data_IF_656075995613
#
_entry.id   IF_656075995613
#
_cell.length_a   1.000
_cell.length_b   1.000
_cell.length_c   1.000
_cell.angle_alpha   90.00
_cell.angle_beta   90.00
_cell.angle_gamma   90.00
#
_symmetry.space_group_name_H-M   'P 1'
#
loop_
_entity.id
_entity.type
_entity.pdbx_description
1 polymer ?
#
# COMPACT_ATOMS: atom_id res chain seq x y z
N UNK A 1 -14.74 -46.99 -37.15
CA UNK A 1 -14.59 -45.56 -37.50
C UNK A 1 -13.94 -44.97 -35.92
N UNK A 2 -12.78 -44.22 -36.07
CA UNK A 2 -11.96 -44.43 -34.92
C UNK A 2 -12.14 -42.80 -34.62
N UNK A 3 -12.19 -42.63 -32.83
CA UNK A 3 -11.93 -41.37 -32.92
C UNK A 3 -10.57 -41.05 -32.37
N UNK A 4 -9.69 -40.42 -32.32
CA UNK A 4 -8.46 -39.76 -32.16
C UNK A 4 -8.86 -39.08 -31.18
N UNK A 5 -8.20 -39.29 -30.30
CA UNK A 5 -8.03 -38.03 -29.06
C UNK A 5 -6.81 -37.77 -29.15
N UNK A 6 -6.89 -36.07 -29.88
CA UNK A 6 -6.08 -35.06 -29.64
C UNK A 6 -5.44 -34.42 -28.07
N UNK A 7 -4.57 -34.99 -27.39
CA UNK A 7 -4.12 -34.93 -26.21
C UNK A 7 -3.29 -33.09 -26.73
N UNK A 8 -3.67 -32.89 -25.73
CA UNK A 8 -3.41 -31.44 -24.81
C UNK A 8 -2.13 -31.24 -24.71
N UNK A 9 -1.13 -30.87 -25.22
CA UNK A 9 0.75 -30.50 -25.19
C UNK A 9 0.39 -30.23 -23.77
N UNK A 10 1.10 -30.52 -22.81
CA UNK A 10 1.61 -29.70 -21.34
C UNK A 10 2.48 -28.81 -21.78
N UNK A 11 1.76 -27.27 -21.65
CA UNK A 11 2.50 -26.46 -21.07
C UNK A 11 3.58 -25.86 -20.06
N UNK A 12 5.02 -25.79 -20.99
CA UNK A 12 5.90 -25.99 -20.94
C UNK A 12 6.10 -24.55 -19.71
N UNK A 13 6.09 -24.94 -18.50
CA UNK A 13 6.27 -24.26 -17.32
C UNK A 13 7.61 -23.69 -17.79
N UNK A 14 7.63 -22.44 -18.53
CA UNK A 14 8.66 -21.48 -18.55
C UNK A 14 9.54 -21.52 -17.09
N UNK A 15 11.02 -21.70 -17.20
CA UNK A 15 11.76 -21.65 -15.75
C UNK A 15 12.33 -20.09 -15.87
N UNK A 16 11.34 -19.61 -15.46
CA UNK A 16 12.07 -18.23 -14.66
C UNK A 16 13.33 -18.17 -14.38
N UNK A 17 14.72 -18.43 -14.76
CA UNK A 17 15.97 -18.65 -14.92
C UNK A 17 16.23 -17.63 -13.97
N UNK A 18 16.16 -17.66 -12.45
CA UNK A 18 17.47 -16.62 -11.66
C UNK A 18 18.24 -16.58 -12.27
N UNK A 19 18.14 -14.85 -12.08
CA UNK A 19 19.59 -13.78 -13.04
C UNK A 19 20.44 -13.96 -11.83
N UNK A 20 21.08 -14.83 -11.90
CA UNK A 20 22.54 -15.10 -11.58
C UNK A 20 23.17 -14.13 -11.57
N UNK A 21 23.51 -13.00 -10.42
CA UNK A 21 24.00 -11.50 -10.24
C UNK A 21 23.23 -10.93 -9.87
N UNK A 22 22.22 -11.11 -9.10
CA UNK A 22 21.64 -9.95 -8.27
C UNK A 22 22.66 -9.43 -7.19
N UNK A 23 23.00 -8.39 -7.16
CA UNK A 23 24.02 -8.11 -6.10
C UNK A 23 23.18 -8.15 -4.70
N UNK A 24 23.77 -8.93 -3.78
CA UNK A 24 23.55 -8.96 -2.65
C UNK A 24 24.71 -7.86 -1.93
N UNK A 25 23.86 -6.80 -1.26
CA UNK A 25 24.68 -5.91 -0.65
C UNK A 25 25.43 -4.61 -1.18
N UNK A 26 24.70 -3.40 -2.03
CA UNK A 26 25.27 -2.32 -1.83
C UNK A 26 25.51 -2.10 -0.34
N UNK A 27 26.12 -1.84 -0.43
CA UNK A 27 27.20 -0.86 1.01
C UNK A 27 26.30 -1.48 2.52
N UNK A 28 26.44 -2.61 2.77
CA UNK A 28 26.75 -3.03 4.61
C UNK A 28 25.34 -3.00 5.18
N UNK A 29 24.45 -2.34 4.37
CA UNK A 29 23.29 -1.84 5.11
C UNK A 29 21.98 -2.77 4.78
N UNK A 30 21.84 -3.50 6.15
CA UNK A 30 20.75 -4.65 6.35
C UNK A 30 19.54 -4.07 6.38
N UNK A 31 19.21 -2.79 6.00
CA UNK A 31 17.85 -2.10 6.24
C UNK A 31 17.69 -1.53 4.38
N UNK A 32 17.27 -1.81 4.10
CA UNK A 32 17.04 -0.58 2.56
C UNK A 32 16.44 0.72 2.70
N UNK A 33 16.68 1.33 4.01
CA UNK A 33 16.36 2.97 4.53
C UNK A 33 14.95 3.06 4.53
N UNK A 34 14.25 1.55 4.79
CA UNK A 34 13.00 1.74 4.88
C UNK A 34 12.29 2.64 5.84
N UNK A 35 11.08 2.79 5.76
CA UNK A 35 10.32 3.55 6.56
C UNK A 35 9.50 2.65 7.57
N UNK A 36 10.43 2.76 8.83
CA UNK A 36 9.86 2.57 10.45
C UNK A 36 8.75 3.24 10.58
N UNK A 37 7.94 1.76 10.62
CA UNK A 37 6.17 3.20 11.28
C UNK A 37 6.69 2.66 12.95
N UNK A 38 7.07 3.72 14.08
CA UNK A 38 7.21 3.36 15.45
C UNK A 38 6.59 4.83 15.80
N UNK A 39 6.98 4.57 17.03
CA UNK A 39 5.90 5.84 17.60
C UNK A 39 6.75 7.16 17.75
N UNK A 40 8.45 6.84 17.51
CA UNK A 40 9.49 8.05 17.06
C UNK A 40 8.92 8.83 15.72
N UNK A 41 8.21 8.44 14.72
CA UNK A 41 8.01 8.87 13.88
C UNK A 41 6.48 9.80 14.24
N UNK A 42 5.47 9.57 15.33
CA UNK A 42 5.00 10.22 15.29
C UNK A 42 4.89 11.31 16.34
N UNK A 43 5.98 11.23 17.04
CA UNK A 43 5.99 12.35 18.32
C UNK A 43 7.14 13.07 17.16
N UNK A 44 6.07 14.57 17.05
CA UNK A 44 6.89 15.43 17.05
C UNK A 44 7.07 17.08 17.78
N UNK A 45 7.98 17.72 17.82
CA UNK A 45 7.60 19.05 19.08
C UNK A 45 6.74 19.64 18.52
N UNK A 46 6.23 19.67 17.91
CA UNK A 46 5.24 20.76 16.99
C UNK A 46 3.57 20.32 17.90
N UNK A 47 2.47 21.50 18.42
CA UNK A 47 1.39 21.61 19.25
C UNK A 47 0.19 20.86 19.26
N UNK A 48 -0.39 19.98 17.26
CA UNK A 48 -0.74 19.20 17.29
C UNK A 48 -0.76 17.72 18.12
N UNK A 49 -0.89 18.31 19.60
CA UNK A 49 -0.93 17.53 20.77
C UNK A 49 -2.18 16.03 20.47
N UNK A 50 -3.45 16.74 20.78
CA UNK A 50 -4.47 15.78 20.84
C UNK A 50 -4.40 14.21 19.64
N UNK A 51 -4.43 14.72 18.70
CA UNK A 51 -4.83 13.71 17.59
C UNK A 51 -3.59 12.69 17.27
N UNK A 52 -2.17 13.12 17.52
CA UNK A 52 -1.43 12.09 17.43
C UNK A 52 -0.93 11.46 19.23
N UNK A 53 -1.33 11.99 20.19
CA UNK A 53 -1.60 11.29 21.35
C UNK A 53 -2.46 9.73 21.37
N UNK A 54 -3.45 9.92 20.60
CA UNK A 54 -4.41 9.27 20.55
C UNK A 54 -4.02 8.11 19.30
N UNK A 55 -3.17 8.46 18.45
CA UNK A 55 -2.71 7.41 17.96
C UNK A 55 -1.12 7.16 18.16
N UNK A 56 -0.11 8.01 18.96
CA UNK A 56 0.39 7.09 19.89
C UNK A 56 0.06 5.91 20.72
N UNK A 57 -0.90 6.47 21.73
CA UNK A 57 -1.57 5.55 22.62
C UNK A 57 -2.72 4.08 21.50
N UNK A 58 -3.11 4.61 20.50
CA UNK A 58 -3.44 3.49 19.99
C UNK A 58 -2.62 2.36 19.73
N UNK A 59 -1.45 2.78 18.82
CA UNK A 59 -0.27 1.93 18.68
C UNK A 59 0.57 1.36 19.56
N UNK A 60 0.25 2.09 21.14
CA UNK A 60 1.19 1.58 21.83
C UNK A 60 0.18 0.13 23.00
N UNK A 61 -1.10 0.33 22.78
CA UNK A 61 -2.29 -0.54 22.92
C UNK A 61 -1.91 -1.86 22.24
N UNK A 62 -1.17 -2.03 20.92
CA UNK A 62 -0.97 -3.03 20.02
C UNK A 62 0.07 -3.90 19.64
N UNK A 63 0.90 -3.40 20.82
CA UNK A 63 2.52 -4.12 21.08
C UNK A 63 3.43 -3.81 22.23
N UNK A 64 3.73 -5.06 22.30
CA UNK A 64 5.04 -4.97 23.14
C UNK A 64 6.19 -4.72 22.33
N UNK A 65 6.65 -3.88 21.90
CA UNK A 65 7.59 -3.76 20.32
C UNK A 65 9.11 -4.77 20.59
N UNK A 66 9.21 -5.87 19.80
CA UNK A 66 10.61 -5.86 19.31
C UNK A 66 11.22 -5.05 18.97
N UNK A 67 11.89 -4.15 19.44
CA UNK A 67 12.91 -3.29 18.61
C UNK A 67 11.91 -2.28 18.30
N UNK A 68 11.29 -1.77 18.77
CA UNK A 68 10.66 -0.57 18.49
C UNK A 68 9.67 -0.18 17.33
N UNK A 69 9.45 -1.18 16.42
CA UNK A 69 9.05 -1.16 15.13
C UNK A 69 7.30 -1.53 15.38
N UNK A 70 6.59 -1.00 14.96
CA UNK A 70 5.20 -1.84 14.31
C UNK A 70 4.94 -2.73 13.69
N UNK A 71 5.13 -3.62 14.22
CA UNK A 71 5.16 -4.86 13.20
C UNK A 71 3.56 -6.03 13.81
N UNK A 72 2.76 -5.47 13.30
CA UNK A 72 1.32 -6.46 13.29
C UNK A 72 1.23 -7.55 12.98
N UNK A 73 1.13 -8.24 13.38
CA UNK A 73 0.12 -9.80 13.18
C UNK A 73 -0.88 -9.55 12.42
N UNK A 74 -1.86 -10.32 11.79
CA UNK A 74 -2.80 -10.32 10.77
C UNK A 74 -4.06 -10.29 12.32
N UNK A 75 -3.80 -10.96 13.74
CA UNK A 75 -4.41 -10.83 14.98
C UNK A 75 -4.68 -9.49 15.78
N UNK A 76 -3.09 -8.80 15.89
CA UNK A 76 -3.13 -7.73 16.15
C UNK A 76 -3.71 -6.38 15.59
N UNK A 77 -3.83 -6.22 13.93
CA UNK A 77 -4.16 -5.55 13.22
C UNK A 77 -5.95 -5.64 13.43
N UNK A 78 -6.69 -6.63 13.33
CA UNK A 78 -7.90 -7.23 13.76
C UNK A 78 -8.04 -6.36 15.51
N UNK A 79 -7.69 -6.76 16.60
CA UNK A 79 -7.66 -5.96 17.29
C UNK A 79 -7.37 -4.32 17.16
N UNK A 80 -6.31 -3.83 16.22
CA UNK A 80 -6.47 -2.72 16.20
C UNK A 80 -7.64 -1.99 15.42
N UNK A 81 -8.06 -2.27 14.86
CA UNK A 81 -9.31 -2.42 13.81
C UNK A 81 -10.27 -2.32 14.88
N UNK A 82 -10.83 -3.02 15.79
CA UNK A 82 -11.65 -3.39 17.02
C UNK A 82 -11.41 -1.94 17.80
N UNK A 83 -10.37 -1.62 18.40
CA UNK A 83 -10.06 -0.91 19.23
C UNK A 83 -10.41 0.45 18.71
N UNK A 84 -10.57 1.12 16.85
CA UNK A 84 -11.18 1.63 16.49
C UNK A 84 -12.25 1.99 16.74
N UNK A 85 -12.52 1.09 16.41
CA UNK A 85 -14.11 1.00 16.14
C UNK A 85 -14.93 1.33 17.32
N UNK A 86 -14.15 0.74 18.80
CA UNK A 86 -15.01 1.18 20.06
C UNK A 86 -14.47 2.47 20.49
N UNK A 87 -13.90 2.93 20.17
CA UNK A 87 -13.25 4.10 20.52
C UNK A 87 -13.82 5.65 19.87
N UNK A 88 -15.52 5.01 19.00
CA UNK A 88 -15.95 5.60 17.47
C UNK A 88 -14.66 6.96 16.97
N UNK A 89 -13.80 6.55 17.11
CA UNK A 89 -12.89 7.56 16.44
C UNK A 89 -13.84 8.18 14.96
N UNK A 90 -14.27 9.49 14.69
CA UNK A 90 -14.95 9.53 13.77
C UNK A 90 -14.16 9.38 12.27
N UNK A 91 -14.84 8.62 11.46
CA UNK A 91 -14.60 7.57 10.21
C UNK A 91 -13.71 9.06 9.86
N UNK A 92 -11.94 8.22 9.60
CA UNK A 92 -10.77 9.28 9.25
C UNK A 92 -11.17 9.01 8.12
N UNK A 93 -11.95 10.02 7.04
CA UNK A 93 -11.84 10.32 6.09
C UNK A 93 -10.69 11.08 5.28
N UNK A 94 -9.91 10.42 4.59
CA UNK A 94 -8.85 10.80 3.50
C UNK A 94 -9.56 12.51 3.17
N UNK A 95 -9.39 12.90 3.19
CA UNK A 95 -9.34 14.50 2.69
C UNK A 95 -8.22 15.19 1.51
N UNK A 96 -8.57 15.85 1.07
CA UNK A 96 -7.97 16.95 -0.27
C UNK A 96 -6.95 17.71 0.73
N UNK A 97 -7.36 18.61 1.84
CA UNK A 97 -6.54 19.45 2.71
C UNK A 97 -5.46 18.26 2.99
N UNK A 98 -5.05 17.36 3.29
CA UNK A 98 -4.71 16.45 4.00
C UNK A 98 -3.65 15.76 2.70
N UNK A 99 -4.13 15.59 1.22
CA UNK A 99 -3.71 14.69 0.30
C UNK A 99 -2.66 16.03 -0.15
N UNK A 100 -3.23 17.21 -0.02
CA UNK A 100 -2.14 18.41 -0.45
C UNK A 100 -0.65 18.85 0.40
N UNK A 101 -0.92 18.52 1.81
CA UNK A 101 0.23 18.62 2.74
C UNK A 101 0.92 17.16 2.09
N UNK A 102 0.90 16.15 1.76
CA UNK A 102 1.77 15.12 1.17
C UNK A 102 1.97 15.54 -0.36
N UNK A 103 1.42 16.28 -0.90
CA UNK A 103 1.60 16.63 -2.72
C UNK A 103 2.79 17.88 -2.32
N UNK A 104 2.12 18.69 -1.44
CA UNK A 104 3.65 19.97 -1.59
C UNK A 104 4.97 19.34 -0.98
N UNK A 105 5.46 17.89 -0.56
CA UNK A 105 6.51 17.18 -0.47
C UNK A 105 6.72 16.24 -0.76
N UNK A 106 6.00 16.50 -2.25
CA UNK A 106 5.89 14.97 -3.17
C UNK A 106 7.61 14.38 -3.96
N UNK A 107 8.16 15.66 -3.93
CA UNK A 107 9.69 15.45 -4.77
C UNK A 107 10.42 14.73 -4.08
N UNK A 108 10.52 15.12 -2.44
CA UNK A 108 11.10 14.25 -1.37
C UNK A 108 10.82 12.81 -1.36
N UNK A 109 9.58 12.76 -2.08
CA UNK A 109 9.17 11.20 -1.95
C UNK A 109 9.46 10.19 -2.72
N UNK A 110 9.56 11.17 -4.06
CA UNK A 110 10.38 10.63 -5.13
C UNK A 110 11.52 10.34 -5.43
N UNK A 111 12.21 11.21 -4.46
CA UNK A 111 13.72 10.94 -4.82
C UNK A 111 13.77 9.51 -3.19
N UNK A 112 13.44 9.79 -2.26
CA UNK A 112 12.99 8.18 -1.17
C UNK A 112 12.77 7.08 -2.28
N UNK A 113 12.03 7.10 -2.91
CA UNK A 113 11.41 6.00 -3.25
C UNK A 113 12.41 5.30 -4.88
N UNK A 114 12.81 6.48 -5.26
CA UNK A 114 14.05 6.29 -6.51
C UNK A 114 15.46 5.72 -5.77
N UNK A 115 15.74 6.21 -4.29
CA UNK A 115 16.67 5.89 -3.98
C UNK A 115 16.15 4.45 -3.06
N UNK A 116 15.48 4.30 -2.37
CA UNK A 116 15.36 2.70 -1.77
C UNK A 116 14.99 1.41 -2.45
N UNK A 117 13.27 2.34 -3.05
CA UNK A 117 12.80 1.25 -4.03
C UNK A 117 13.48 0.96 -5.47
N UNK A 118 14.34 1.60 -5.71
CA UNK A 118 14.79 1.43 -7.15
C UNK A 118 13.89 1.45 -8.21
N UNK A 119 12.95 2.85 -7.90
CA UNK A 119 11.90 3.12 -8.54
C UNK A 119 12.04 4.03 -9.48
N UNK A 120 12.37 4.11 -11.04
CA UNK A 120 12.36 4.96 -11.93
C UNK A 120 10.83 5.42 -12.13
N UNK A 121 10.44 6.35 -11.08
CA UNK A 121 9.22 7.17 -11.17
C UNK A 121 8.88 8.23 -12.71
N UNK A 122 10.10 8.80 -13.29
CA UNK A 122 10.13 9.64 -14.16
C UNK A 122 9.50 8.69 -15.52
N UNK A 123 9.79 7.34 -15.80
CA UNK A 123 9.56 6.76 -16.56
C UNK A 123 8.04 6.03 -16.92
N UNK A 124 7.00 6.57 -15.67
CA UNK A 124 6.03 6.18 -15.11
C UNK A 124 5.16 7.16 -15.36
N UNK A 125 5.46 8.62 -14.92
CA UNK A 125 4.75 10.02 -15.61
C UNK A 125 4.59 9.85 -16.87
N UNK A 126 5.31 9.60 -18.44
CA UNK A 126 4.43 9.66 -19.70
C UNK A 126 3.73 8.78 -19.80
N UNK A 127 2.89 7.98 -18.81
CA UNK A 127 1.63 7.00 -18.63
C UNK A 127 0.45 7.89 -18.53
N UNK A 128 -0.84 8.10 -19.46
CA UNK A 128 -1.93 9.24 -18.44
C UNK A 128 -2.29 8.43 -17.55
N UNK A 129 -1.74 8.22 -16.46
CA UNK A 129 -2.47 7.85 -15.15
C UNK A 129 -3.14 8.42 -14.84
N UNK A 130 -4.37 8.28 -14.91
CA UNK A 130 -6.06 8.86 -14.84
C UNK A 130 -5.73 10.19 -15.01
N UNK A 131 -6.88 11.01 -14.61
CA UNK A 131 -6.95 12.71 -14.58
C UNK A 131 -6.23 13.16 -13.08
N UNK A 132 -6.25 12.70 -12.21
CA UNK A 132 -5.88 12.26 -10.73
C UNK A 132 -4.53 12.38 -10.35
N UNK A 133 -3.62 12.91 -10.64
CA UNK A 133 -2.09 13.00 -10.12
C UNK A 133 -1.75 12.74 -8.86
N UNK A 134 -2.55 12.61 -7.94
CA UNK A 134 -2.46 12.29 -6.48
C UNK A 134 -2.89 10.92 -6.11
N UNK A 135 -3.03 10.61 -7.06
CA UNK A 135 -3.59 8.94 -6.65
C UNK A 135 -2.08 7.86 -6.87
N UNK A 136 -1.39 7.76 -8.23
CA UNK A 136 -0.56 6.96 -7.71
C UNK A 136 0.43 6.90 -6.49
N UNK A 137 1.18 8.27 -6.42
CA UNK A 137 1.66 8.95 -5.11
C UNK A 137 1.24 8.20 -4.12
N UNK A 138 0.20 8.52 -3.55
CA UNK A 138 -0.71 8.53 -2.57
C UNK A 138 -0.78 6.37 -2.30
N UNK A 139 -1.00 6.20 -3.49
CA UNK A 139 -0.86 4.17 -3.48
C UNK A 139 -0.06 4.11 -3.20
N UNK A 140 1.12 4.84 -3.85
CA UNK A 140 2.47 3.92 -3.20
C UNK A 140 2.89 4.28 -1.60
N UNK A 141 2.52 5.60 -1.25
CA UNK A 141 2.63 5.83 0.65
C UNK A 141 1.70 4.65 0.77
N UNK A 142 0.70 3.96 0.59
CA UNK A 142 -0.45 3.62 1.23
C UNK A 142 0.38 1.58 1.33
N UNK A 143 0.90 1.84 0.35
CA UNK A 143 1.70 0.45 0.17
C UNK A 143 2.86 0.49 0.46
N UNK A 144 3.90 1.39 0.78
CA UNK A 144 4.88 1.68 2.19
C UNK A 144 4.33 1.40 3.24
N UNK A 145 3.22 2.15 4.34
CA UNK A 145 2.54 1.76 5.25
C UNK A 145 2.10 0.47 5.56
N UNK A 146 1.60 -0.30 4.46
CA UNK A 146 1.18 -1.74 4.61
C UNK A 146 1.89 -2.52 4.50
N UNK A 147 2.79 -2.32 4.07
CA UNK A 147 4.36 -3.24 4.27
C UNK A 147 4.45 -3.31 5.08
N UNK A 148 5.04 -1.89 5.39
CA UNK A 148 5.95 -1.72 7.10
C UNK A 148 5.22 -2.23 8.24
N UNK A 149 4.16 -2.15 8.05
CA UNK A 149 3.05 -2.31 9.77
C UNK A 149 2.79 -3.79 9.64
N UNK A 150 2.42 -4.20 8.41
CA UNK A 150 2.14 -5.55 8.65
C UNK A 150 2.88 -6.43 7.57
N UNK A 151 4.31 -7.08 7.93
CA UNK A 151 5.41 -7.04 6.72
C UNK A 151 5.23 -8.74 6.51
N UNK A 152 3.91 -9.04 6.44
CA UNK A 152 3.83 -10.90 6.71
C UNK A 152 3.69 -11.24 5.05
N UNK A 153 4.14 -12.46 4.20
CA UNK A 153 3.52 -13.00 3.60
C UNK A 153 3.36 -14.39 4.10
N UNK A 154 2.48 -15.28 4.54
CA UNK A 154 2.08 -16.50 4.98
C UNK A 154 3.60 -17.74 4.91
N UNK A 155 3.65 -17.43 3.78
CA UNK A 155 5.06 -18.21 3.13
C UNK A 155 6.45 -18.01 3.20
N UNK A 156 6.75 -17.05 4.47
CA UNK A 156 8.09 -16.27 4.86
C UNK A 156 7.34 -16.34 6.53
N UNK A 157 8.35 -17.00 7.09
CA UNK A 157 8.70 -16.50 8.50
C UNK A 157 9.04 -15.43 8.48
N UNK A 158 8.53 -14.95 10.10
CA UNK A 158 8.35 -13.23 10.13
C UNK A 158 9.79 -12.66 10.75
N UNK A 159 10.85 -13.08 10.69
CA UNK A 159 12.34 -12.92 10.55
C UNK A 159 12.76 -12.78 9.29
N UNK A 160 12.04 -12.96 8.67
CA UNK A 160 12.64 -12.37 6.79
C UNK A 160 12.20 -11.40 6.64
N UNK A 161 13.38 -10.57 6.17
CA UNK A 161 12.63 -8.90 5.81
C UNK A 161 12.28 -9.06 4.16
N UNK A 162 11.00 -8.47 4.06
CA UNK A 162 10.49 -8.43 2.45
C UNK A 162 11.86 -7.81 1.56
N UNK A 163 11.64 -8.58 0.21
CA UNK A 163 12.34 -7.60 -0.57
C UNK A 163 11.49 -5.87 -0.82
N UNK A 164 11.80 -5.12 -0.65
CA UNK A 164 11.09 -3.86 -0.63
C UNK A 164 10.78 -3.58 -1.88
N UNK A 165 11.97 -3.47 -2.30
CA UNK A 165 12.51 -2.71 -3.73
C UNK A 165 10.89 -4.05 -4.81
N UNK A 166 11.66 -5.17 -4.91
CA UNK A 166 10.45 -5.70 -5.47
C UNK A 166 9.01 -5.70 -4.98
N UNK A 167 8.51 -5.39 -3.74
CA UNK A 167 6.64 -5.56 -3.71
C UNK A 167 6.81 -3.99 -4.26
N UNK A 168 7.66 -2.80 -4.03
CA UNK A 168 6.95 -1.79 -4.58
C UNK A 168 6.89 -1.62 -6.29
N UNK A 169 8.19 -2.49 -6.55
CA UNK A 169 7.58 -2.82 -8.64
C UNK A 169 6.52 -3.55 -8.41
N UNK A 170 6.20 -4.82 -7.57
CA UNK A 170 4.97 -5.55 -7.71
C UNK A 170 3.82 -4.54 -7.58
N UNK A 171 3.54 -3.29 -6.59
CA UNK A 171 2.61 -2.30 -6.35
C UNK A 171 2.28 -1.81 -7.79
N UNK A 172 3.62 -1.13 -8.14
CA UNK A 172 3.28 -0.07 -9.52
C UNK A 172 2.65 -0.96 -10.75
N UNK A 173 3.29 -2.39 -10.90
CA UNK A 173 2.50 -3.05 -12.00
C UNK A 173 1.65 -3.55 -12.12
N UNK A 174 1.00 -3.52 -10.55
CA UNK A 174 -0.70 -4.08 -10.26
C UNK A 174 -1.52 -3.04 -10.99
N UNK A 175 -1.24 -1.47 -10.05
CA UNK A 175 -1.44 -0.28 -10.36
C UNK A 175 -1.64 0.09 -11.92
N UNK A 176 -0.63 -0.32 -12.41
CA UNK A 176 -0.31 -0.14 -14.13
C UNK A 176 -1.41 -0.78 -14.71
N UNK A 177 -1.71 -2.30 -14.49
CA UNK A 177 -2.42 -2.93 -14.63
C UNK A 177 -4.19 -2.74 -14.39
N UNK A 178 -4.51 -2.73 -13.38
CA UNK A 178 -5.57 -1.51 -13.08
C UNK A 178 -5.85 -0.84 -13.73
N UNK A 179 -5.17 0.63 -13.64
CA UNK A 179 -5.07 1.49 -14.75
C UNK A 179 -5.65 1.52 -15.72
N UNK A 180 -4.61 0.11 -16.74
CA UNK A 180 -5.34 -0.03 -18.15
C UNK A 180 -6.47 -0.86 -18.58
N UNK A 181 -7.01 -1.44 -17.25
CA UNK A 181 -8.33 -2.33 -17.65
C UNK A 181 -9.18 -1.03 -17.19
N UNK A 182 -9.45 -0.04 -17.00
CA UNK A 182 -10.40 1.09 -16.33
C UNK A 182 -10.29 1.96 -17.48
N UNK A 183 -9.01 1.98 -18.26
CA UNK A 183 -9.26 2.91 -19.46
C UNK A 183 -9.38 1.78 -20.72
N UNK A 184 -8.86 0.96 -21.15
CA UNK A 184 -9.09 0.24 -22.10
C UNK A 184 -9.45 -0.88 -21.85
N UNK A 185 -10.61 -1.09 -21.80
CA UNK A 185 -11.68 -2.70 -20.93
C UNK A 185 -11.11 -3.75 -22.90
N UNK A 186 -10.90 -5.39 -21.99
CA UNK A 186 -10.93 -6.07 -23.27
C UNK A 186 -12.24 -6.00 -24.00
N UNK A 187 -12.40 -6.00 -25.24
CA UNK A 187 -13.20 -6.30 -26.15
C UNK A 187 -14.31 -7.46 -25.97
N UNK A 188 -13.89 -8.19 -25.27
CA UNK A 188 -14.07 -10.00 -25.20
C UNK A 188 -14.41 -9.70 -23.41
N UNK A 189 -16.05 -10.10 -23.59
CA UNK A 189 -17.38 -9.77 -22.38
C UNK A 189 -16.54 -10.79 -21.63
N UNK A 190 -15.27 -11.56 -21.40
CA UNK A 190 -14.90 -12.14 -20.07
C UNK A 190 -14.89 -11.44 -19.04
N UNK A 191 -14.46 -10.53 -18.53
CA UNK A 191 -14.93 -9.72 -17.66
C UNK A 191 -16.14 -9.01 -16.83
N UNK A 192 -17.25 -9.42 -17.05
CA UNK A 192 -18.27 -8.71 -16.53
C UNK A 192 -17.87 -8.20 -15.23
N UNK A 193 -17.65 -8.91 -14.22
CA UNK A 193 -17.09 -8.09 -12.90
C UNK A 193 -15.88 -6.94 -12.77
N UNK A 194 -15.06 -6.84 -13.85
CA UNK A 194 -14.63 -5.37 -14.17
C UNK A 194 -15.18 -4.67 -14.76
N UNK A 195 -15.93 -5.09 -15.65
CA UNK A 195 -16.65 -3.36 -15.88
C UNK A 195 -18.06 -3.15 -15.18
N UNK A 196 -18.64 -4.03 -14.62
CA UNK A 196 -19.14 -3.38 -13.22
C UNK A 196 -18.54 -2.60 -12.43
N UNK A 197 -17.44 -2.88 -11.98
CA UNK A 197 -17.07 -2.35 -11.19
C UNK A 197 -16.02 -0.84 -12.25
N UNK A 198 -15.64 -1.16 -13.38
CA UNK A 198 -15.28 0.47 -14.15
C UNK A 198 -16.63 1.32 -14.43
N UNK A 199 -17.72 0.61 -14.33
CA UNK A 199 -18.67 2.00 -14.13
C UNK A 199 -18.72 2.34 -12.88
N UNK A 200 -18.98 0.94 -11.76
CA UNK A 200 -18.43 2.27 -10.02
C UNK A 200 -17.59 2.70 -10.35
N UNK A 201 -16.31 2.52 -10.87
CA UNK A 201 -15.23 3.56 -10.53
C UNK A 201 -14.97 4.78 -11.57
N UNK A 202 -16.13 4.67 -12.79
CA UNK A 202 -15.90 6.12 -13.11
C UNK A 202 -16.82 6.88 -12.89
N UNK A 203 -17.52 6.43 -11.74
CA UNK A 203 -18.37 7.39 -10.97
C UNK A 203 -17.89 8.22 -9.65
N UNK A 204 -16.92 7.34 -9.27
CA UNK A 204 -16.22 7.77 -8.11
C UNK A 204 -14.72 8.87 -8.75
N UNK A 205 -14.64 8.38 -9.86
CA UNK A 205 -13.55 9.67 -10.71
C UNK A 205 -13.85 10.75 -10.92
N UNK A 206 -15.18 10.85 -11.36
CA UNK A 206 -16.02 12.02 -11.31
C UNK A 206 -16.17 13.04 -9.79
N UNK A 207 -15.97 12.30 -8.97
CA UNK A 207 -15.67 12.66 -7.87
C UNK A 207 -14.80 12.84 -6.72
N UNK A 208 -13.58 12.73 -7.98
CA UNK A 208 -12.39 12.81 -7.34
C UNK A 208 -12.22 12.93 -5.69
N UNK A 209 -12.25 14.73 -6.19
CA UNK A 209 -11.95 15.99 -4.74
C UNK A 209 -13.29 15.52 -3.94
N UNK A 210 -13.99 15.00 -4.02
CA UNK A 210 -15.05 14.63 -2.64
C UNK A 210 -15.01 13.16 -1.84
N UNK A 211 -14.26 12.22 -3.08
CA UNK A 211 -14.23 10.95 -2.43
C UNK A 211 -12.50 10.00 -2.61
N UNK A 212 -11.58 11.48 -2.22
CA UNK A 212 -10.30 10.54 -2.45
C UNK A 212 -9.83 9.37 -2.32
N UNK A 213 -10.69 9.13 -0.78
CA UNK A 213 -10.13 7.78 -0.36
C UNK A 213 -10.77 6.70 -0.96
N UNK A 214 -11.94 6.78 -1.89
CA UNK A 214 -12.81 5.33 -2.41
C UNK A 214 -11.92 5.17 -3.65
N UNK A 215 -11.43 6.05 -4.59
CA UNK A 215 -10.25 5.83 -5.61
C UNK A 215 -8.87 5.19 -5.31
N UNK A 216 -8.63 5.81 -4.22
CA UNK A 216 -7.02 5.41 -3.62
C UNK A 216 -7.43 3.96 -3.24
N UNK A 217 -8.67 3.26 -2.40
CA UNK A 217 -9.04 2.13 -2.09
C UNK A 217 -9.05 1.31 -2.95
N UNK A 218 -10.00 1.66 -4.50
CA UNK A 218 -9.67 0.53 -5.55
C UNK A 218 -8.78 0.18 -5.66
N UNK A 219 -7.65 1.00 -5.50
CA UNK A 219 -6.56 0.76 -6.21
C UNK A 219 -5.52 -0.75 -5.47
N UNK A 220 -5.44 -0.29 -3.55
CA UNK A 220 -5.40 -0.75 -2.80
C UNK A 220 -5.88 -2.20 -2.74
N UNK A 221 -7.17 -2.30 -2.64
CA UNK A 221 -7.93 -3.62 -2.55
C UNK A 221 -7.68 -4.30 -3.75
N UNK A 222 -7.55 -3.68 -4.96
CA UNK A 222 -6.75 -4.68 -5.98
C UNK A 222 -5.69 -5.45 -6.07
N UNK A 223 -4.48 -4.22 -5.43
CA UNK A 223 -2.94 -4.72 -5.10
C UNK A 223 -3.18 -6.06 -4.07
N UNK A 224 -3.83 -5.54 -2.55
CA UNK A 224 -3.72 -6.46 -1.97
C UNK A 224 -4.38 -7.84 -1.86
N UNK A 225 -5.43 -7.87 -2.84
CA UNK A 225 -6.23 -9.29 -3.66
C UNK A 225 -5.15 -10.25 -3.96
N UNK A 226 -3.76 -9.44 -5.46
CA UNK A 226 -3.23 -10.33 -6.30
C UNK A 226 -1.74 -10.49 -5.29
N UNK A 227 -1.29 -9.50 -4.42
CA UNK A 227 -0.33 -9.61 -4.15
C UNK A 227 -0.09 -9.86 -2.28
N UNK A 228 -1.00 -9.54 -2.36
CA UNK A 228 -1.12 -9.71 -0.20
C UNK A 228 -2.55 -10.63 0.33
N UNK A 229 -2.75 -11.59 -0.62
CA UNK A 229 -3.64 -12.44 -0.29
C UNK A 229 -4.06 -13.35 0.97
N UNK A 230 -3.22 -13.31 1.50
CA UNK A 230 -3.38 -14.27 3.26
C UNK A 230 -3.82 -13.01 4.37
N UNK A 231 -3.46 -11.71 4.05
CA UNK A 231 -3.70 -10.70 4.74
C UNK A 231 -5.14 -10.12 4.78
N UNK A 232 -5.24 -10.28 3.26
CA UNK A 232 -6.65 -9.68 2.66
C UNK A 232 -7.54 -10.80 2.81
N UNK A 233 -7.43 -12.07 2.91
CA UNK A 233 -8.46 -12.76 3.30
C UNK A 233 -8.58 -12.88 4.98
N UNK A 234 -7.51 -12.46 5.57
CA UNK A 234 -8.11 -12.53 6.98
C UNK A 234 -8.42 -11.25 7.47
N UNK A 235 -8.39 -10.07 6.80
CA UNK A 235 -9.01 -8.97 7.22
C UNK A 235 -10.59 -9.03 6.26
N UNK A 236 -10.72 -10.00 5.72
CA UNK A 236 -12.20 -10.50 5.32
C UNK A 236 -13.18 -11.11 5.77
N UNK A 237 -12.38 -12.32 6.59
CA UNK A 237 -12.64 -13.18 6.99
C UNK A 237 -13.48 -13.19 8.62
N UNK A 238 -12.16 -12.11 9.22
CA UNK A 238 -12.80 -11.34 10.64
C UNK A 238 -13.82 -10.00 10.83
N UNK A 239 -14.16 -9.84 9.49
CA UNK A 239 -15.30 -8.34 9.51
C UNK A 239 -16.48 -8.58 8.78
N UNK A 240 -16.72 -9.43 8.44
CA UNK A 240 -17.38 -9.28 7.16
C UNK A 240 -17.57 -8.58 6.01
N UNK A 241 -18.93 -8.31 4.91
CA UNK A 241 -18.46 -8.06 3.83
C UNK A 241 -18.32 -5.98 4.41
N UNK A 242 -18.80 -5.61 5.44
CA UNK A 242 -19.00 -4.44 5.87
C UNK A 242 -17.20 -3.68 6.60
N UNK A 243 -16.67 -4.99 7.15
CA UNK A 243 -15.66 -4.20 8.16
C UNK A 243 -14.10 -4.37 7.18
N UNK A 244 -13.93 -3.90 5.90
CA UNK A 244 -12.98 -3.96 5.22
C UNK A 244 -12.61 -1.87 5.44
N UNK A 245 -13.84 -1.74 5.97
CA UNK A 245 -14.10 -0.12 6.40
C UNK A 245 -12.70 -0.05 7.82
N UNK A 246 -12.61 -0.96 8.36
CA UNK A 246 -12.22 -0.66 9.79
C UNK A 246 -10.55 -0.52 9.22
N UNK A 247 -9.93 -1.51 8.78
CA UNK A 247 -8.79 -1.36 7.68
C UNK A 247 -8.58 -0.11 6.96
N UNK A 248 -9.14 -0.15 6.27
CA UNK A 248 -9.49 1.64 5.32
C UNK A 248 -9.01 2.61 6.34
N UNK A 249 -10.15 2.43 7.52
CA UNK A 249 -10.32 4.10 8.64
C UNK A 249 -8.93 3.90 9.18
N UNK A 250 -8.01 2.69 9.56
CA UNK A 250 -6.58 2.09 10.58
C UNK A 250 -5.48 3.31 9.76
N UNK A 251 -5.47 2.77 8.31
CA UNK A 251 -4.34 3.35 7.73
C UNK A 251 -4.78 4.48 7.14
N UNK A 252 -6.01 5.72 6.73
CA UNK A 252 -6.59 6.66 7.05
C UNK A 252 -6.42 7.21 8.22
N UNK A 253 -6.38 6.81 9.22
CA UNK A 253 -6.17 7.53 10.66
C UNK A 253 -4.43 7.51 10.76
N UNK A 254 -3.78 6.84 10.10
CA UNK A 254 -2.35 6.74 10.64
C UNK A 254 -2.21 7.94 9.38
N UNK A 255 -2.45 7.88 8.16
CA UNK A 255 -1.75 8.67 6.90
C UNK A 255 -2.42 10.67 7.83
N UNK A 256 -3.66 10.72 8.01
CA UNK A 256 -4.35 11.82 8.54
C UNK A 256 -3.41 12.55 9.50
N UNK A 257 -3.05 11.57 10.40
CA UNK A 257 -2.60 12.33 11.94
C UNK A 257 -1.18 12.36 12.07
N UNK A 258 -0.28 11.62 10.99
CA UNK A 258 1.20 11.05 10.54
C UNK A 258 2.00 11.99 9.58
N UNK A 259 1.06 12.56 8.36
CA UNK A 259 1.43 12.81 7.09
C UNK A 259 3.02 14.15 7.34
N UNK A 260 2.64 15.14 7.64
CA UNK A 260 3.28 16.47 8.26
C UNK A 260 4.63 15.56 9.25
N UNK A 261 4.61 14.74 10.00
CA UNK A 261 6.07 14.09 10.38
C UNK A 261 6.64 13.42 9.34
N UNK A 262 5.79 12.57 8.57
CA UNK A 262 6.47 11.82 8.33
C UNK A 262 7.16 12.46 6.67
N UNK A 263 6.23 13.77 6.23
CA UNK A 263 7.05 14.87 5.46
C UNK A 263 8.12 15.14 6.20
N UNK A 264 8.48 15.57 7.34
CA UNK A 264 10.05 16.05 8.12
C UNK A 264 10.38 14.90 8.25
N UNK A 265 10.58 13.98 8.31
CA UNK A 265 11.22 13.23 8.47
C UNK A 265 12.03 12.39 7.26
N UNK A 266 11.21 12.28 6.25
CA UNK A 266 11.43 11.68 5.12
C UNK A 266 13.03 12.35 4.61
N UNK A 267 13.63 13.43 5.13
CA UNK A 267 15.03 13.93 5.06
C UNK A 267 15.91 13.20 5.35
N UNK A 268 15.85 12.56 6.88
CA UNK A 268 16.76 11.84 7.12
C UNK A 268 17.17 10.77 6.19
N UNK A 269 16.21 10.07 5.50
CA UNK A 269 16.37 9.15 4.42
C UNK A 269 16.54 9.40 3.24
N UNK A 270 16.87 10.87 2.82
CA UNK A 270 17.76 11.36 1.69
C UNK A 270 19.15 11.66 1.85
N UNK A 271 20.13 11.71 0.80
CA UNK A 271 21.51 12.16 0.52
C UNK A 271 21.42 13.50 1.42
N UNK A 272 22.19 13.65 2.17
CA UNK A 272 22.15 15.17 2.80
C UNK A 272 23.14 16.31 1.33
N UNK A 273 22.15 17.11 1.69
CA UNK A 273 22.64 17.99 0.26
C UNK A 273 23.87 19.04 0.73
#
# INVERSE_FOLDING_TARGET
>A
MLWMLKMQKPHQRETIMAIKNHPSQIDGRTNYGRLKFNTDLFMSERPSQSGRIHLVQLLDSLTIPFEGNFLLTDYQLVVACQILRSRRLSKTTLSMPQIQIFMDNIHRWYQYWNTNAKIDLKSLNNGKVLRCEFVLPLFLLYVEMIISIIPFKQELPLNVELDYPQEMRNAIKSFMELNKILNNPPENGEYKFLMEKRNTFKVIVAHARSRPSAILWTFLDFWMKSHYTAVWNKVKEFNDLHSCDAVKTFFNYIFTRGIETLNQKIRDYLPHE
#
